data_IF_775844590439
#
_entry.id   IF_775844590439
#
_cell.length_a   1.000
_cell.length_b   1.000
_cell.length_c   1.000
_cell.angle_alpha   90.00
_cell.angle_beta   90.00
_cell.angle_gamma   90.00
#
_symmetry.space_group_name_H-M   'P 1'
#
loop_
_entity.id
_entity.type
_entity.pdbx_description
1 polymer ?
#
# COMPACT_ATOMS: atom_id res chain seq x y z
N UNK A 1 -4.70 5.76 18.84
CA UNK A 1 -3.60 6.56 17.86
C UNK A 1 -4.31 6.50 16.66
N UNK A 2 -3.71 7.82 15.90
CA UNK A 2 -4.42 8.57 14.78
C UNK A 2 -3.42 8.77 13.60
N UNK A 3 -3.62 8.59 12.81
CA UNK A 3 -2.62 8.06 11.57
C UNK A 3 -3.33 9.46 10.62
N UNK A 4 -2.37 10.21 10.52
CA UNK A 4 -2.62 11.52 9.32
C UNK A 4 -1.90 11.47 7.94
N UNK A 5 -2.73 11.67 6.99
CA UNK A 5 -2.23 11.61 5.68
C UNK A 5 -2.30 10.19 5.06
N UNK A 6 -2.59 9.41 5.67
CA UNK A 6 -2.16 8.01 5.19
C UNK A 6 -3.23 7.21 4.30
N UNK A 7 -4.42 8.10 3.87
CA UNK A 7 -5.50 7.06 3.00
C UNK A 7 -5.62 8.12 2.07
N UNK A 8 -6.57 7.61 0.93
CA UNK A 8 -7.11 8.34 0.12
C UNK A 8 -8.05 7.56 -0.72
N UNK A 9 -8.79 8.36 -1.76
CA UNK A 9 -10.05 7.18 -2.49
C UNK A 9 -10.09 8.18 -3.62
N UNK A 10 -10.52 7.29 -4.49
CA UNK A 10 -11.01 8.17 -6.18
C UNK A 10 -12.30 8.15 -6.02
N UNK A 11 -12.98 9.10 -5.74
CA UNK A 11 -14.86 9.35 -6.02
C UNK A 11 -14.76 9.42 -7.15
N UNK A 12 -14.33 9.76 -7.75
CA UNK A 12 -14.81 9.95 -9.73
C UNK A 12 -13.37 9.89 -10.75
N UNK A 13 -13.42 8.30 -10.63
CA UNK A 13 -12.38 7.38 -11.53
C UNK A 13 -12.89 7.55 -12.88
N UNK A 14 -11.71 7.31 -13.68
CA UNK A 14 -11.94 7.49 -15.21
C UNK A 14 -12.48 6.54 -15.45
N UNK A 15 -12.87 6.03 -16.93
CA UNK A 15 -14.08 5.16 -17.25
C UNK A 15 -13.65 3.67 -16.82
N UNK A 16 -11.76 3.22 -17.28
CA UNK A 16 -11.04 2.31 -17.28
C UNK A 16 -11.11 1.87 -15.47
N UNK A 17 -11.03 3.08 -14.42
CA UNK A 17 -10.98 2.74 -13.35
C UNK A 17 -12.25 2.48 -12.55
N UNK A 18 -13.68 3.00 -13.24
CA UNK A 18 -14.69 2.57 -12.31
C UNK A 18 -15.05 1.98 -11.03
N UNK A 19 -14.36 0.22 -11.25
CA UNK A 19 -14.41 -0.15 -9.99
C UNK A 19 -13.93 0.37 -8.45
N UNK A 20 -12.74 1.11 -8.95
CA UNK A 20 -11.72 2.12 -7.91
C UNK A 20 -13.10 2.72 -7.18
N UNK A 21 -13.93 3.44 -7.28
CA UNK A 21 -15.04 4.24 -7.21
C UNK A 21 -15.62 3.72 -5.08
N UNK A 22 -15.72 4.50 -4.45
CA UNK A 22 -15.82 4.13 -3.00
C UNK A 22 -15.22 3.41 -2.21
N UNK A 23 -13.80 3.02 -2.80
CA UNK A 23 -13.03 1.99 -1.93
C UNK A 23 -11.77 3.37 -1.56
N UNK A 24 -11.35 2.72 -0.68
CA UNK A 24 -10.31 3.56 0.42
C UNK A 24 -8.85 2.61 -0.09
N UNK A 25 -7.65 3.42 -0.28
CA UNK A 25 -6.67 2.87 -0.46
C UNK A 25 -5.46 3.83 0.85
N UNK A 26 -4.27 2.66 1.42
CA UNK A 26 -4.01 3.53 2.60
C UNK A 26 -2.42 3.24 2.78
N UNK A 27 -1.84 3.64 3.22
CA UNK A 27 0.26 2.73 3.61
C UNK A 27 -0.60 1.91 5.16
N UNK A 28 -0.10 0.53 5.13
CA UNK A 28 0.34 -0.08 5.82
C UNK A 28 1.36 0.17 6.93
N UNK A 29 2.46 1.17 6.53
CA UNK A 29 4.16 1.56 7.42
C UNK A 29 3.20 1.73 8.57
N UNK A 30 2.29 2.92 8.58
CA UNK A 30 1.25 3.64 9.84
C UNK A 30 0.63 2.37 10.65
N UNK A 31 0.21 1.35 10.58
CA UNK A 31 -0.89 1.02 10.77
C UNK A 31 0.19 -0.23 12.21
N UNK A 32 -0.62 -0.41 13.35
CA UNK A 32 -0.39 -1.57 13.87
C UNK A 32 -0.23 -2.60 13.87
N UNK A 33 -1.28 -2.71 12.71
CA UNK A 33 -1.22 -4.34 11.85
C UNK A 33 -2.66 -4.12 10.79
N UNK A 34 -1.61 -4.80 9.75
CA UNK A 34 -2.69 -5.13 8.34
C UNK A 34 -2.60 -6.72 8.08
N UNK A 35 -3.93 -7.32 7.63
CA UNK A 35 -4.01 -8.28 7.21
C UNK A 35 -5.01 -8.47 6.31
N UNK A 36 -4.36 -9.87 5.07
CA UNK A 36 -4.59 -10.08 4.17
C UNK A 36 -5.22 -11.86 3.81
N UNK A 37 -6.46 -12.07 4.06
CA UNK A 37 -6.56 -13.55 4.64
C UNK A 37 -5.99 -14.04 5.78
N UNK A 38 -5.99 -13.16 6.61
CA UNK A 38 -5.10 -13.64 7.61
C UNK A 38 -3.67 -13.55 8.25
N UNK A 39 -2.82 -13.33 6.88
CA UNK A 39 -1.62 -12.93 6.84
C UNK A 39 -1.33 -11.52 6.77
N UNK A 40 0.30 -11.62 8.15
CA UNK A 40 0.29 -10.32 8.37
C UNK A 40 0.58 -9.72 7.16
N UNK A 41 0.93 -8.50 6.36
CA UNK A 41 1.20 -7.42 5.44
C UNK A 41 2.47 -6.59 6.07
N UNK A 42 3.85 -6.99 5.64
CA UNK A 42 4.51 -6.32 5.68
C UNK A 42 4.85 -4.89 4.95
N UNK A 43 4.68 -3.84 5.61
CA UNK A 43 5.06 -2.39 4.54
C UNK A 43 6.04 -2.64 3.43
N UNK A 44 5.96 -2.01 2.33
CA UNK A 44 7.55 -1.69 1.69
C UNK A 44 7.99 -0.86 1.97
N UNK A 45 9.24 -1.25 2.00
CA UNK A 45 10.43 -0.39 2.29
C UNK A 45 10.27 1.37 2.13
N UNK A 46 11.16 2.42 1.88
CA UNK A 46 11.80 3.75 2.00
C UNK A 46 10.01 4.27 1.91
N UNK A 47 9.09 3.93 2.78
CA UNK A 47 7.89 4.65 3.51
C UNK A 47 7.04 5.60 1.85
N UNK A 48 8.14 5.57 0.76
CA UNK A 48 7.48 6.75 -0.06
C UNK A 48 6.07 5.29 -0.69
N UNK A 49 6.37 4.58 -0.63
CA UNK A 49 5.79 3.18 -1.94
C UNK A 49 4.36 2.57 -0.48
N UNK A 50 3.37 2.66 -1.25
CA UNK A 50 2.09 2.35 -0.70
C UNK A 50 2.08 0.52 -0.69
N UNK A 51 3.23 -0.24 -0.80
CA UNK A 51 2.88 -1.78 -1.18
C UNK A 51 2.47 -2.36 0.61
N UNK A 52 1.77 -3.15 -0.41
CA UNK A 52 1.51 -4.30 1.08
C UNK A 52 2.47 -5.42 0.56
N UNK A 53 3.02 -5.93 1.29
CA UNK A 53 4.00 -7.60 1.05
C UNK A 53 3.25 -8.38 1.91
N UNK A 54 2.81 -9.53 1.27
CA UNK A 54 2.30 -11.14 1.61
C UNK A 54 3.49 -12.20 1.13
N UNK A 55 3.24 -13.34 1.70
CA UNK A 55 4.02 -14.25 1.65
C UNK A 55 4.46 -14.85 -0.12
N UNK A 56 3.23 -14.43 -0.81
CA UNK A 56 2.97 -14.52 -2.43
C UNK A 56 3.81 -13.84 -3.29
N UNK A 57 4.31 -12.58 -2.73
CA UNK A 57 4.38 -11.28 -3.06
C UNK A 57 6.08 -11.27 -3.18
N UNK A 58 7.03 -12.26 -4.08
CA UNK A 58 8.24 -11.96 -4.06
C UNK A 58 8.79 -10.65 -4.64
N UNK A 59 10.18 -10.13 -4.14
CA UNK A 59 11.28 -8.82 -4.80
C UNK A 59 11.71 -9.28 -5.79
N UNK A 60 12.54 -8.30 -5.96
CA UNK A 60 12.88 -6.80 -5.04
C UNK A 60 11.61 -6.01 -4.94
N UNK A 61 11.50 -5.37 -3.96
CA UNK A 61 11.02 -4.30 -3.71
C UNK A 61 11.97 -2.51 -4.00
N UNK A 62 10.94 -1.96 -4.53
CA UNK A 62 11.21 -0.03 -4.46
C UNK A 62 11.20 0.15 -2.88
N UNK A 63 12.29 0.77 -2.52
CA UNK A 63 12.11 1.50 -1.71
C UNK A 63 13.16 0.99 -0.66
N UNK A 64 13.91 -0.13 -0.78
CA UNK A 64 15.45 -0.63 -0.43
C UNK A 64 16.95 0.41 -0.90
N UNK A 65 17.81 0.66 -0.52
CA UNK A 65 18.98 0.76 -0.17
C UNK A 65 19.76 0.36 -2.03
N UNK A 66 19.71 1.44 -2.60
CA UNK A 66 20.32 0.62 -4.14
C UNK A 66 19.19 0.65 -4.63
N UNK A 67 17.62 0.37 -4.66
CA UNK A 67 16.83 0.35 -5.47
C UNK A 67 15.78 1.82 -5.95
N UNK A 68 16.18 2.93 -6.17
CA UNK A 68 15.89 3.93 -6.79
C UNK A 68 16.58 3.95 -8.43
N UNK A 69 15.18 4.21 -8.99
CA UNK A 69 15.98 4.53 -10.74
C UNK A 69 15.47 3.30 -11.39
N UNK A 70 15.28 2.30 -11.24
CA UNK A 70 14.46 1.06 -12.19
C UNK A 70 12.99 1.03 -12.10
#
# INVERSE_FOLDING_TARGET
KTAVNVGWSYPNPTPPFAPLKEHIAFYAAPMDKCTVDGESVRPQPGQFYGGWITSDIVGPFKGEPGSMGW
#
